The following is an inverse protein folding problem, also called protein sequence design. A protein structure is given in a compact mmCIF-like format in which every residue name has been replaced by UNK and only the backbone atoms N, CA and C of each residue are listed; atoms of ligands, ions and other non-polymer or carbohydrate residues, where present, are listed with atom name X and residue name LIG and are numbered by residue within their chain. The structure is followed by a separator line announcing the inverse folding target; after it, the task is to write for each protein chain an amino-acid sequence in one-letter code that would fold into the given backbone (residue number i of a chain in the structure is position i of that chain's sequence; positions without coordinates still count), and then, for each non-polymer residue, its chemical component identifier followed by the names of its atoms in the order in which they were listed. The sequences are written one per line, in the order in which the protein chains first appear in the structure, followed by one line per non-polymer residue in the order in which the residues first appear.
data_IF_494534360936
#
_entry.id   IF_494534360936
#
_cell.length_a   1.000
_cell.length_b   1.000
_cell.length_c   1.000
_cell.angle_alpha   90.00
_cell.angle_beta   90.00
_cell.angle_gamma   90.00
#
_symmetry.space_group_name_H-M   'P 1'
#
loop_
_entity.id
_entity.type
_entity.pdbx_description
1 polymer ?
#
# COMPACT_ATOMS: atom_id res chain seq x y z
N UNK A 1 -16.14 12.10 -16.03
CA UNK A 1 -16.24 10.92 -15.79
C UNK A 1 -16.98 10.22 -14.28
N UNK A 2 -17.97 9.89 -13.88
CA UNK A 2 -18.52 9.85 -12.43
C UNK A 2 -18.07 8.35 -11.73
N UNK A 3 -17.14 8.50 -11.27
CA UNK A 3 -16.23 7.48 -11.08
C UNK A 3 -17.43 6.66 -9.76
N UNK A 4 -18.10 5.68 -9.59
CA UNK A 4 -18.92 4.98 -9.19
C UNK A 4 -18.75 5.01 -7.19
N UNK A 5 -19.31 5.56 -6.89
CA UNK A 5 -18.83 6.16 -5.13
C UNK A 5 -18.14 4.18 -4.24
N UNK A 6 -18.58 2.99 -4.96
CA UNK A 6 -18.03 1.77 -4.14
C UNK A 6 -16.49 1.52 -5.15
N UNK A 7 -16.24 2.27 -6.05
CA UNK A 7 -15.03 2.23 -7.08
C UNK A 7 -13.75 2.96 -6.10
N UNK A 8 -14.63 4.33 -5.62
CA UNK A 8 -13.83 5.09 -4.76
C UNK A 8 -12.39 4.51 -3.70
N UNK A 9 -12.91 3.81 -2.61
CA UNK A 9 -12.59 3.35 -1.84
C UNK A 9 -11.22 2.36 -1.93
N UNK A 10 -11.81 1.53 -3.21
CA UNK A 10 -10.72 0.35 -3.99
C UNK A 10 -9.69 1.38 -4.69
N UNK A 11 -9.81 2.38 -5.22
CA UNK A 11 -9.20 3.28 -5.86
C UNK A 11 -7.85 3.61 -5.30
N UNK A 12 -8.61 4.30 -3.88
CA UNK A 12 -7.72 5.13 -2.89
C UNK A 12 -6.75 3.62 -2.31
N UNK A 13 -7.60 2.80 -1.88
CA UNK A 13 -6.51 1.33 -1.62
C UNK A 13 -5.43 1.14 -2.53
N UNK A 14 -5.86 1.07 -3.64
CA UNK A 14 -4.56 1.05 -4.75
C UNK A 14 -3.84 1.64 -4.59
N UNK A 15 -4.02 2.87 -4.86
CA UNK A 15 -3.23 4.72 -4.89
C UNK A 15 -2.25 4.21 -3.65
N UNK A 16 -2.86 4.30 -2.20
CA UNK A 16 -2.01 3.96 -1.47
C UNK A 16 -1.14 2.81 -1.11
N UNK A 17 -1.29 1.46 -1.77
CA UNK A 17 -0.70 0.23 -1.90
C UNK A 17 0.32 0.91 -2.84
N UNK A 18 0.51 1.54 -3.83
CA UNK A 18 1.53 1.73 -5.38
C UNK A 18 2.46 2.36 -4.19
N UNK A 19 2.04 3.75 -3.13
CA UNK A 19 2.89 4.71 -2.56
C UNK A 19 3.38 3.89 -1.76
N UNK A 20 3.26 2.65 -0.98
CA UNK A 20 3.77 2.24 0.21
C UNK A 20 4.69 1.26 -0.44
N UNK A 21 4.25 0.72 -1.28
CA UNK A 21 5.41 -0.08 -2.16
C UNK A 21 6.32 0.74 -3.05
N UNK A 22 6.77 2.01 -3.62
CA UNK A 22 7.37 2.94 -3.79
C UNK A 22 8.00 2.99 -2.81
N UNK A 23 7.72 4.02 -1.38
CA UNK A 23 8.76 4.06 -0.46
C UNK A 23 9.39 2.80 -0.12
N UNK A 24 9.00 1.10 0.28
CA UNK A 24 9.52 0.41 0.67
C UNK A 24 10.53 -0.34 -0.45
N UNK A 25 10.90 0.22 -1.95
CA UNK A 25 11.30 -0.21 -2.75
C UNK A 25 12.80 0.72 -2.35
N UNK A 26 12.52 2.32 -2.31
CA UNK A 26 13.33 3.49 -1.57
C UNK A 26 14.05 2.61 -0.65
N UNK A 27 13.38 2.32 0.46
CA UNK A 27 14.32 2.63 1.85
C UNK A 27 14.86 1.22 1.57
N UNK A 28 14.58 0.16 0.67
CA UNK A 28 15.48 -1.04 0.47
C UNK A 28 17.26 -0.58 -0.09
N UNK A 29 16.36 0.21 -1.41
CA UNK A 29 17.61 0.53 -1.95
C UNK A 29 18.58 1.57 -1.36
N UNK A 30 18.33 2.34 -0.35
CA UNK A 30 18.91 3.62 0.67
C UNK A 30 19.49 2.60 1.83
N UNK A 31 19.06 1.67 2.01
CA UNK A 31 19.47 0.81 3.45
C UNK A 31 20.74 0.19 2.70
N UNK A 32 20.55 -0.40 1.80
CA UNK A 32 21.25 -1.95 0.81
C UNK A 32 20.98 -2.70 1.68
N UNK A 33 19.72 -3.23 2.11
CA UNK A 33 18.66 -3.94 2.81
C UNK A 33 18.53 -4.75 1.89
N UNK A 34 19.42 -6.13 1.37
CA UNK A 34 19.20 -7.05 0.26
C UNK A 34 17.95 -8.16 1.60
N UNK A 35 17.14 -8.16 1.70
CA UNK A 35 16.27 -9.18 2.09
C UNK A 35 16.75 -10.68 1.38
N UNK A 36 17.51 -11.34 2.21
CA UNK A 36 18.06 -12.64 1.17
C UNK A 36 16.59 -13.46 0.92
N UNK A 37 15.16 -13.12 0.97
CA UNK A 37 14.33 -13.85 1.06
C UNK A 37 13.21 -12.98 0.33
N UNK A 38 13.79 -12.68 -1.03
CA UNK A 38 13.14 -11.30 -1.73
C UNK A 38 12.52 -12.27 -2.73
N UNK A 39 11.18 -12.88 -2.83
CA UNK A 39 10.67 -13.53 -3.76
C UNK A 39 9.66 -13.00 -4.93
N UNK A 40 9.36 -11.51 -4.70
CA UNK A 40 8.96 -10.94 -5.85
C UNK A 40 9.86 -9.94 -6.08
N UNK A 41 10.58 -10.24 -7.61
CA UNK A 41 11.13 -9.38 -8.33
C UNK A 41 12.31 -8.87 -7.62
N UNK A 42 13.16 -9.43 -6.34
CA UNK A 42 13.93 -9.57 -5.77
C UNK A 42 14.17 -8.19 -4.75
N UNK A 43 13.24 -7.72 -4.41
CA UNK A 43 13.27 -6.59 -4.12
C UNK A 43 12.07 -6.45 -2.75
N UNK A 44 10.94 -7.13 -3.01
CA UNK A 44 9.40 -6.95 -1.79
C UNK A 44 9.70 -9.00 -1.33
N UNK A 45 9.27 -8.64 0.19
CA UNK A 45 8.92 -10.45 0.64
C UNK A 45 8.16 -9.98 0.70
N UNK A 46 7.06 -11.25 0.82
CA UNK A 46 5.88 -11.84 1.06
C UNK A 46 5.12 -10.87 2.42
N UNK A 47 6.11 -10.88 3.41
CA UNK A 47 5.97 -9.60 4.63
C UNK A 47 5.84 -8.38 4.31
N UNK A 48 6.34 -8.01 3.57
CA UNK A 48 6.47 -6.43 3.04
C UNK A 48 5.04 -6.29 2.55
N UNK A 49 4.65 -7.04 1.17
CA UNK A 49 2.88 -7.26 0.78
C UNK A 49 2.13 -7.46 1.46
N UNK A 50 2.03 -8.19 2.60
CA UNK A 50 1.16 -8.25 3.35
C UNK A 50 0.90 -7.11 4.52
N UNK A 51 2.39 -6.65 4.67
CA UNK A 51 2.28 -5.38 5.49
C UNK A 51 1.49 -3.83 4.44
N UNK A 52 1.72 -4.08 3.45
CA UNK A 52 1.44 -2.82 2.52
C UNK A 52 0.05 -3.29 2.08
N UNK A 53 -0.43 -4.13 2.15
CA UNK A 53 -2.22 -5.02 2.33
C UNK A 53 -2.76 -4.40 3.32
N UNK A 54 -2.30 -4.52 4.79
CA UNK A 54 -2.47 -4.28 5.89
C UNK A 54 -2.82 -2.54 6.17
N UNK A 55 -1.33 -1.83 5.68
CA UNK A 55 -1.79 -0.40 5.61
C UNK A 55 -2.73 -0.30 4.65
N UNK A 56 -2.62 -0.34 3.95
CA UNK A 56 -3.90 -0.21 2.51
C UNK A 56 -5.38 0.14 3.17
N UNK A 57 -5.55 -1.31 3.71
CA UNK A 57 -6.92 -1.88 4.22
C UNK A 57 -7.08 -0.70 5.49
N UNK A 58 -6.02 -0.48 6.30
CA UNK A 58 -6.17 0.54 7.04
C UNK A 58 -6.51 2.22 7.12
N UNK A 59 -5.82 2.31 6.04
CA UNK A 59 -5.75 3.79 5.94
C UNK A 59 -7.16 4.05 5.20
N UNK A 60 -7.47 2.65 4.17
CA UNK A 60 -8.47 3.12 3.36
C UNK A 60 -9.85 3.15 4.49
N UNK A 61 -10.28 2.20 5.47
CA UNK A 61 -10.94 2.18 6.55
C UNK A 61 -10.69 3.94 7.24
N UNK A 62 -9.60 4.07 7.50
CA UNK A 62 -9.69 5.13 8.66
C UNK A 62 -10.18 6.65 7.57
N UNK A 63 -10.21 6.47 6.39
CA UNK A 63 -10.33 7.77 5.01
C UNK A 63 -11.83 7.53 4.86
N UNK A 64 -12.47 5.93 5.30
CA UNK A 64 -14.09 6.60 4.95
C UNK A 64 -14.43 6.33 6.28
N UNK A 65 -14.03 6.50 7.22
CA UNK A 65 -14.68 6.85 8.66
C UNK A 65 -14.68 8.24 9.01
N UNK A 66 -13.58 8.90 8.26
CA UNK A 66 -13.59 10.23 8.44
C UNK A 66 -14.29 11.27 7.70
N UNK A 67 -14.60 10.26 6.45
CA UNK A 67 -15.46 10.71 5.41
C UNK A 67 -16.58 10.69 5.87
N UNK A 68 -17.05 9.61 7.33
CA UNK A 68 -18.39 9.84 7.27
C UNK A 68 -18.64 10.49 8.67
N UNK A 69 -17.94 11.46 9.43
CA UNK A 69 -17.73 11.89 10.56
C UNK A 69 -18.35 13.85 10.20
N UNK A 70 -18.25 13.74 8.81
CA UNK A 70 -18.38 15.16 8.18
C UNK A 70 -20.00 15.16 7.65
#
# INVERSE_FOLDING_TARGET
MSIPPKLQPIIYGVVVFVIFATLSVILKIVTKHQSTDADYFGILTNKDLLMGVVVAVIVTLSHEKKKKLK
#
